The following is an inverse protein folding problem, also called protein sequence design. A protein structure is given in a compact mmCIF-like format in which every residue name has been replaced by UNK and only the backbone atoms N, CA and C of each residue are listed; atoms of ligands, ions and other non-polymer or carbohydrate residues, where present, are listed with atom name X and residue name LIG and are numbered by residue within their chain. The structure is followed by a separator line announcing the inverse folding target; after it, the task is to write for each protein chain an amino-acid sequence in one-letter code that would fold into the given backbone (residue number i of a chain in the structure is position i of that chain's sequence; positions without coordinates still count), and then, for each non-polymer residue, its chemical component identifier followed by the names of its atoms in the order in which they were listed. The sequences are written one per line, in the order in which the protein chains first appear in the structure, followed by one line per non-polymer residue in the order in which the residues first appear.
data_IF_803213456406
#
_entry.id   IF_803213456406
#
_cell.length_a   1.000
_cell.length_b   1.000
_cell.length_c   1.000
_cell.angle_alpha   90.00
_cell.angle_beta   90.00
_cell.angle_gamma   90.00
#
_symmetry.space_group_name_H-M   'P 1'
#
loop_
_entity.id
_entity.type
_entity.pdbx_description
1 polymer ?
#
# COMPACT_ATOMS: atom_id res chain seq x y z
N UNK A 1 -65.95 -72.24 60.65
CA UNK A 1 -64.91 -73.30 60.68
C UNK A 1 -63.57 -72.42 61.07
N UNK A 2 -62.92 -72.21 62.11
CA UNK A 2 -61.64 -72.05 62.80
C UNK A 2 -60.87 -70.16 62.22
N UNK A 3 -61.31 -68.94 62.48
CA UNK A 3 -60.89 -69.03 63.81
C UNK A 3 -59.50 -68.72 64.16
N UNK A 4 -58.88 -67.60 63.86
CA UNK A 4 -57.78 -67.34 64.97
C UNK A 4 -57.17 -66.02 64.97
N UNK A 5 -57.49 -64.84 65.53
CA UNK A 5 -57.63 -63.49 65.63
C UNK A 5 -56.38 -63.36 66.24
N UNK A 6 -55.07 -62.14 65.78
CA UNK A 6 -54.66 -61.15 67.01
C UNK A 6 -53.75 -60.73 66.37
N UNK A 7 -53.78 -58.76 66.12
CA UNK A 7 -53.66 -57.99 66.96
C UNK A 7 -52.39 -57.53 67.44
N UNK A 8 -51.68 -56.34 66.98
CA UNK A 8 -51.11 -55.42 67.42
C UNK A 8 -49.88 -54.69 66.45
N UNK A 9 -50.18 -53.38 66.08
CA UNK A 9 -49.04 -52.57 66.09
C UNK A 9 -48.48 -51.61 67.70
N UNK A 10 -47.49 -51.23 68.04
CA UNK A 10 -46.58 -50.29 67.36
C UNK A 10 -45.55 -50.27 67.67
N UNK A 11 -44.24 -49.67 66.93
CA UNK A 11 -43.29 -48.44 66.94
C UNK A 11 -42.33 -48.20 66.10
N UNK A 12 -42.23 -46.92 65.51
CA UNK A 12 -41.43 -46.14 65.10
C UNK A 12 -40.05 -46.65 65.53
N UNK A 13 -38.94 -46.32 65.30
CA UNK A 13 -37.98 -45.41 64.63
C UNK A 13 -37.37 -45.45 62.94
N UNK A 14 -38.15 -44.10 62.19
CA UNK A 14 -36.29 -43.56 61.72
C UNK A 14 -35.56 -44.18 60.44
N UNK A 15 -35.94 -43.67 59.51
CA UNK A 15 -34.61 -43.80 58.71
C UNK A 15 -34.25 -44.89 58.06
N UNK A 16 -34.44 -45.01 56.32
CA UNK A 16 -33.62 -45.67 55.28
C UNK A 16 -34.38 -45.14 54.07
N UNK A 17 -33.68 -44.42 53.37
CA UNK A 17 -33.88 -44.17 51.94
C UNK A 17 -34.25 -45.38 50.83
N UNK A 18 -35.27 -45.14 50.40
CA UNK A 18 -35.67 -45.86 48.99
C UNK A 18 -36.88 -45.70 48.63
N UNK A 19 -36.90 -44.91 47.12
CA UNK A 19 -37.80 -45.13 46.28
C UNK A 19 -39.65 -44.80 46.36
N UNK A 20 -40.10 -43.88 46.04
CA UNK A 20 -41.28 -44.16 45.60
C UNK A 20 -41.50 -42.56 44.77
N UNK A 21 -41.19 -43.01 43.19
CA UNK A 21 -42.31 -43.34 42.10
C UNK A 21 -42.68 -41.87 41.24
N UNK A 22 -42.37 -41.80 39.97
CA UNK A 22 -43.49 -41.32 38.52
C UNK A 22 -42.95 -42.18 37.81
N UNK A 23 -43.97 -42.36 36.70
CA UNK A 23 -44.16 -42.99 35.32
C UNK A 23 -43.65 -42.69 34.30
N UNK A 24 -42.19 -42.80 33.53
CA UNK A 24 -42.39 -42.28 31.98
C UNK A 24 -43.28 -42.51 31.45
N UNK A 25 -44.06 -41.66 31.18
CA UNK A 25 -44.91 -41.21 29.93
C UNK A 25 -43.94 -41.58 28.49
N UNK A 26 -44.00 -42.47 27.82
CA UNK A 26 -43.52 -42.37 26.37
C UNK A 26 -44.27 -41.29 25.65
N UNK A 27 -43.16 -40.66 24.97
CA UNK A 27 -43.68 -39.33 24.14
C UNK A 27 -43.18 -40.02 23.11
N UNK A 28 -44.14 -39.84 22.10
CA UNK A 28 -44.46 -40.36 20.92
C UNK A 28 -43.75 -39.60 19.89
N UNK A 29 -42.21 -40.17 19.54
CA UNK A 29 -41.55 -39.38 18.25
C UNK A 29 -42.14 -38.61 17.13
N UNK A 30 -42.58 -37.46 17.51
CA UNK A 30 -42.84 -36.49 16.04
C UNK A 30 -41.84 -36.06 15.42
N UNK A 31 -41.98 -36.48 13.85
CA UNK A 31 -41.58 -36.08 13.53
C UNK A 31 -41.26 -34.37 13.06
N UNK A 32 -39.97 -34.18 13.17
CA UNK A 32 -39.53 -33.05 13.41
C UNK A 32 -38.67 -32.68 12.33
N UNK A 33 -39.56 -32.00 11.13
CA UNK A 33 -38.98 -31.40 10.36
C UNK A 33 -37.56 -30.82 10.32
N UNK A 34 -36.45 -31.56 9.99
CA UNK A 34 -35.09 -31.07 9.59
C UNK A 34 -34.86 -30.22 8.54
N UNK A 35 -36.29 -28.37 9.29
CA UNK A 35 -35.40 -26.95 8.54
C UNK A 35 -34.72 -26.36 9.74
N UNK A 36 -33.92 -26.45 9.86
CA UNK A 36 -32.93 -25.20 10.59
C UNK A 36 -32.91 -24.33 9.68
N UNK A 37 -33.45 -23.45 9.17
CA UNK A 37 -32.84 -22.15 8.27
C UNK A 37 -33.55 -21.22 8.76
N UNK A 38 -32.89 -20.85 10.11
CA UNK A 38 -33.18 -20.11 10.39
C UNK A 38 -32.40 -19.28 12.13
N UNK A 39 -31.05 -18.80 12.00
CA UNK A 39 -30.41 -18.49 13.00
C UNK A 39 -29.00 -17.35 12.25
N UNK A 40 -30.12 -16.35 12.31
CA UNK A 40 -29.59 -15.08 12.52
C UNK A 40 -27.62 -14.87 11.98
N UNK A 41 -27.18 -14.62 11.11
CA UNK A 41 -26.36 -13.64 10.99
C UNK A 41 -25.53 -12.73 12.07
N UNK A 42 -24.23 -12.85 13.28
CA UNK A 42 -23.75 -11.94 13.25
C UNK A 42 -22.81 -11.53 12.36
N UNK A 43 -22.40 -11.05 11.61
CA UNK A 43 -21.39 -10.38 10.67
C UNK A 43 -20.45 -10.11 12.26
N UNK A 44 -19.52 -11.00 12.62
CA UNK A 44 -18.07 -11.22 13.10
C UNK A 44 -17.11 -10.49 12.34
N UNK A 45 -16.41 -9.86 12.21
CA UNK A 45 -15.86 -8.98 11.20
C UNK A 45 -14.54 -9.54 10.87
N UNK A 46 -14.57 -11.08 10.48
CA UNK A 46 -13.93 -12.17 9.60
C UNK A 46 -14.18 -11.93 8.23
N UNK A 47 -15.18 -12.07 7.92
CA UNK A 47 -15.91 -12.09 6.24
C UNK A 47 -15.10 -10.80 5.40
N UNK A 48 -14.36 -10.50 5.72
CA UNK A 48 -14.38 -9.33 4.60
C UNK A 48 -12.81 -9.68 3.45
N UNK A 49 -12.80 -11.20 3.82
CA UNK A 49 -12.49 -12.14 2.79
C UNK A 49 -13.39 -11.96 1.50
N UNK A 50 -13.34 -11.42 0.44
CA UNK A 50 -14.16 -11.57 -0.82
C UNK A 50 -14.12 -13.04 -1.39
N UNK A 51 -14.73 -13.55 -1.71
CA UNK A 51 -15.03 -14.84 -2.37
C UNK A 51 -14.36 -14.63 -4.15
N UNK A 52 -13.17 -15.13 -4.19
CA UNK A 52 -12.39 -15.12 -5.06
C UNK A 52 -12.65 -15.77 -6.33
N UNK A 53 -14.10 -16.08 -6.32
CA UNK A 53 -15.04 -17.39 -7.36
C UNK A 53 -14.54 -16.98 -8.71
N UNK A 54 -14.25 -15.73 -9.11
CA UNK A 54 -14.25 -15.78 -10.82
C UNK A 54 -13.04 -14.53 -10.60
N UNK A 55 -11.64 -15.21 -10.24
CA UNK A 55 -10.93 -14.54 -10.29
C UNK A 55 -9.83 -14.43 -11.84
N UNK A 56 -10.76 -13.48 -12.76
CA UNK A 56 -9.99 -13.98 -13.99
C UNK A 56 -9.27 -12.59 -14.25
N UNK A 57 -7.77 -13.08 -14.05
CA UNK A 57 -6.96 -11.85 -14.14
C UNK A 57 -6.68 -11.17 -15.48
N UNK A 58 -7.68 -11.01 -16.06
CA UNK A 58 -8.32 -10.19 -17.62
C UNK A 58 -9.31 -9.75 -17.53
N UNK A 59 -9.45 -9.03 -16.12
CA UNK A 59 -10.85 -8.21 -16.76
C UNK A 59 -10.55 -6.64 -17.46
N UNK A 60 -11.44 -6.25 -17.96
CA UNK A 60 -11.40 -5.12 -19.20
C UNK A 60 -10.92 -3.77 -18.07
N UNK A 61 -11.47 -4.06 -16.45
CA UNK A 61 -10.73 -2.72 -15.82
C UNK A 61 -9.05 -2.76 -15.74
N UNK A 62 -8.39 -4.20 -16.02
CA UNK A 62 -6.83 -4.08 -15.62
C UNK A 62 -6.10 -3.25 -16.93
N UNK A 63 -7.10 -3.32 -18.27
CA UNK A 63 -6.77 -2.91 -19.80
C UNK A 63 -6.66 -1.18 -19.47
N UNK A 64 -7.43 -0.97 -19.05
CA UNK A 64 -8.08 0.88 -18.95
C UNK A 64 -7.35 1.11 -17.77
N UNK A 65 -6.74 0.38 -16.79
CA UNK A 65 -5.63 0.69 -16.00
C UNK A 65 -4.52 1.30 -16.39
N UNK A 66 -3.90 0.14 -17.20
CA UNK A 66 -2.88 -0.02 -17.89
C UNK A 66 -3.07 1.26 -18.88
N UNK A 67 -3.78 1.15 -19.92
CA UNK A 67 -3.54 2.37 -20.81
C UNK A 67 -3.77 3.93 -19.78
N UNK A 68 -4.24 4.05 -18.76
CA UNK A 68 -4.16 5.00 -18.13
C UNK A 68 -2.66 5.45 -17.26
N UNK A 69 -2.46 4.47 -16.82
CA UNK A 69 -0.84 4.68 -16.72
C UNK A 69 0.35 5.33 -17.70
N UNK A 70 -0.12 4.46 -19.24
CA UNK A 70 0.76 4.90 -20.40
C UNK A 70 0.42 6.09 -20.75
N UNK A 71 -0.75 6.73 -20.66
CA UNK A 71 -1.21 7.94 -21.27
C UNK A 71 -0.36 9.21 -19.85
N UNK A 72 -0.59 9.10 -18.57
CA UNK A 72 0.27 9.30 -17.76
C UNK A 72 1.57 9.14 -17.63
N UNK A 73 2.54 7.73 -18.25
CA UNK A 73 3.77 8.38 -18.93
C UNK A 73 3.81 9.18 -20.02
N UNK A 74 3.32 9.29 -20.80
CA UNK A 74 3.04 10.08 -22.27
C UNK A 74 3.05 11.08 -21.92
N UNK A 75 2.71 11.52 -21.12
CA UNK A 75 2.03 13.29 -20.89
C UNK A 75 3.24 13.58 -20.15
N UNK A 76 3.60 12.77 -18.65
CA UNK A 76 4.87 13.16 -18.00
C UNK A 76 5.99 13.54 -18.65
N UNK A 77 6.32 12.60 -19.36
CA UNK A 77 7.67 12.45 -20.46
C UNK A 77 7.69 13.90 -21.71
N UNK A 78 6.19 14.24 -22.20
CA UNK A 78 5.76 15.17 -22.78
C UNK A 78 6.23 16.65 -22.20
N UNK A 79 5.78 16.73 -20.97
CA UNK A 79 5.97 17.87 -20.19
C UNK A 79 7.53 18.03 -19.51
N UNK A 80 7.67 16.75 -19.53
CA UNK A 80 9.58 16.85 -19.07
C UNK A 80 10.23 17.68 -20.00
N UNK A 81 9.90 17.23 -21.76
CA UNK A 81 10.89 17.94 -22.44
C UNK A 81 10.39 19.73 -22.82
N UNK A 82 9.09 20.14 -22.23
CA UNK A 82 8.72 21.34 -22.57
C UNK A 82 9.77 22.17 -21.67
N UNK A 83 10.18 23.32 -22.77
CA UNK A 83 11.54 24.18 -22.05
C UNK A 83 10.70 25.25 -21.05
N UNK A 84 10.81 25.30 -19.98
CA UNK A 84 10.37 25.98 -18.99
C UNK A 84 10.40 27.71 -19.15
N UNK A 85 9.31 28.80 -19.17
CA UNK A 85 9.83 30.09 -19.95
C UNK A 85 10.49 30.92 -19.74
N UNK A 86 11.50 31.29 -20.17
CA UNK A 86 12.35 32.05 -20.08
C UNK A 86 11.64 33.58 -18.97
N UNK A 87 12.50 33.74 -18.02
CA UNK A 87 12.20 35.09 -17.26
C UNK A 87 13.45 35.72 -17.17
N UNK A 88 12.92 37.13 -16.86
CA UNK A 88 14.03 37.87 -16.79
C UNK A 88 14.94 38.11 -15.47
N UNK A 89 16.57 37.64 -15.12
CA UNK A 89 16.91 37.39 -14.15
C UNK A 89 17.91 38.34 -13.64
N UNK A 90 18.10 38.92 -12.24
CA UNK A 90 19.35 39.88 -12.74
C UNK A 90 20.25 39.36 -12.01
N UNK A 91 21.56 39.70 -13.21
CA UNK A 91 22.76 39.19 -12.82
C UNK A 91 23.36 39.29 -11.39
N UNK A 92 22.95 40.33 -10.54
CA UNK A 92 23.33 40.23 -9.21
C UNK A 92 23.09 39.88 -8.26
N UNK A 93 22.00 39.03 -8.38
CA UNK A 93 21.06 38.27 -7.26
C UNK A 93 21.86 37.15 -6.76
N UNK A 94 22.53 36.99 -6.01
CA UNK A 94 23.40 36.25 -5.09
C UNK A 94 22.21 35.34 -4.66
N UNK A 95 20.80 34.99 -4.32
CA UNK A 95 20.51 33.61 -4.35
C UNK A 95 20.42 32.85 -5.97
N UNK A 96 20.98 33.14 -6.62
CA UNK A 96 21.29 32.56 -7.88
C UNK A 96 22.92 32.23 -8.42
N UNK A 97 23.64 33.05 -7.17
CA UNK A 97 25.03 32.97 -7.80
C UNK A 97 25.83 32.02 -7.16
N UNK A 98 25.30 30.64 -6.47
CA UNK A 98 26.00 29.76 -5.90
C UNK A 98 26.92 28.66 -6.86
N UNK A 99 28.30 28.43 -6.34
CA UNK A 99 28.90 27.65 -7.37
C UNK A 99 28.04 26.42 -7.51
N UNK A 100 28.43 25.59 -8.61
CA UNK A 100 27.50 23.95 -9.48
C UNK A 100 28.53 23.41 -8.27
N UNK A 101 27.41 22.33 -7.13
CA UNK A 101 28.34 21.23 -6.74
C UNK A 101 27.69 20.04 -7.38
N UNK A 102 28.97 19.11 -7.43
CA UNK A 102 28.63 17.60 -8.10
C UNK A 102 27.14 17.19 -7.06
N UNK A 103 26.29 16.57 -8.03
CA UNK A 103 25.21 16.00 -7.33
C UNK A 103 25.27 14.67 -6.46
N UNK A 104 25.23 14.46 -5.08
CA UNK A 104 25.66 13.43 -4.15
C UNK A 104 24.82 12.46 -4.97
N UNK A 105 23.65 12.35 -5.94
CA UNK A 105 23.17 11.12 -5.97
C UNK A 105 22.32 11.34 -7.54
N UNK A 106 22.89 10.50 -8.46
CA UNK A 106 22.35 11.01 -10.02
C UNK A 106 21.01 10.42 -9.94
N UNK A 107 20.55 11.18 -11.04
CA UNK A 107 18.93 10.99 -10.99
C UNK A 107 18.63 9.64 -11.68
N UNK A 108 19.32 9.17 -12.20
CA UNK A 108 19.11 7.35 -12.66
C UNK A 108 19.86 6.68 -11.34
N UNK A 109 20.19 6.61 -10.40
CA UNK A 109 20.24 5.93 -9.27
C UNK A 109 18.97 6.36 -8.75
N UNK A 110 18.10 7.33 -8.56
CA UNK A 110 17.14 7.69 -7.74
C UNK A 110 16.19 6.97 -8.08
N UNK A 111 16.21 7.01 -9.38
CA UNK A 111 14.47 5.93 -10.05
C UNK A 111 15.04 4.76 -10.05
N UNK A 112 16.17 4.11 -9.97
CA UNK A 112 16.66 2.54 -10.10
C UNK A 112 15.93 2.45 -8.34
N UNK A 113 16.13 2.75 -7.34
CA UNK A 113 16.43 2.58 -6.03
C UNK A 113 14.66 2.77 -5.68
N UNK A 114 13.84 3.90 -6.54
CA UNK A 114 12.45 4.03 -6.00
C UNK A 114 11.47 3.14 -6.82
N UNK A 115 12.17 1.98 -7.91
CA UNK A 115 11.90 0.52 -8.35
C UNK A 115 12.26 -0.33 -7.55
N UNK A 116 13.38 -0.38 -7.52
CA UNK A 116 13.85 -1.84 -6.78
C UNK A 116 13.79 -2.08 -5.26
N UNK A 117 13.12 -1.13 -5.07
CA UNK A 117 12.92 -1.37 -3.03
C UNK A 117 11.13 -1.39 -3.15
N UNK A 118 10.67 -0.71 -3.97
CA UNK A 118 8.88 -1.10 -3.70
C UNK A 118 8.79 -2.32 -3.96
N UNK A 119 9.47 -2.78 -5.74
CA UNK A 119 9.10 -4.09 -5.81
C UNK A 119 9.96 -5.10 -5.31
N UNK A 120 11.07 -5.22 -4.54
CA UNK A 120 11.89 -5.70 -3.87
C UNK A 120 11.05 -6.10 -2.56
N UNK A 121 10.43 -5.30 -1.99
CA UNK A 121 9.48 -5.37 -0.66
C UNK A 121 8.31 -6.37 -0.76
N UNK A 122 7.91 -5.99 -2.29
CA UNK A 122 6.48 -6.42 -2.60
C UNK A 122 6.95 -8.49 -2.86
N UNK A 123 7.44 -8.90 -3.12
CA UNK A 123 8.29 -9.83 -3.63
C UNK A 123 8.69 -10.70 -2.56
N UNK A 124 9.47 -10.20 -1.65
CA UNK A 124 10.08 -10.42 -0.34
C UNK A 124 8.88 -11.10 0.83
N UNK A 125 7.32 -9.82 0.70
CA UNK A 125 6.71 -10.03 1.44
C UNK A 125 5.61 -11.26 1.12
N UNK A 126 5.86 -11.61 -0.29
CA UNK A 126 4.47 -12.71 -0.84
C UNK A 126 5.41 -13.66 -0.77
N UNK A 127 6.79 -13.68 -0.73
CA UNK A 127 7.40 -14.92 -0.47
C UNK A 127 7.38 -15.47 1.44
N UNK A 128 7.59 -14.36 2.24
CA UNK A 128 7.10 -15.13 3.21
C UNK A 128 5.88 -15.84 3.72
N UNK A 129 5.15 -15.08 3.34
CA UNK A 129 4.00 -15.02 3.06
C UNK A 129 3.21 -16.17 2.68
N UNK A 130 3.63 -16.67 1.74
CA UNK A 130 3.88 -17.83 0.70
C UNK A 130 4.18 -18.98 1.78
N UNK A 131 5.29 -18.92 2.44
CA UNK A 131 6.40 -20.10 3.63
C UNK A 131 5.10 -19.78 4.23
N UNK A 132 5.11 -19.32 5.15
CA UNK A 132 4.00 -19.31 6.52
C UNK A 132 2.66 -20.09 5.90
N UNK A 133 2.40 -19.93 4.75
CA UNK A 133 0.84 -20.51 4.65
C UNK A 133 1.34 -21.73 4.05
N UNK A 134 2.13 -22.01 3.24
CA UNK A 134 2.74 -23.50 2.97
C UNK A 134 3.01 -24.81 4.59
N UNK A 135 3.87 -23.74 5.44
CA UNK A 135 4.00 -24.42 6.74
C UNK A 135 2.35 -24.51 7.53
N UNK A 136 1.91 -23.73 7.64
CA UNK A 136 0.29 -23.92 8.97
C UNK A 136 -0.84 -24.40 7.71
N UNK A 137 -0.92 -24.13 7.29
CA UNK A 137 -1.75 -24.99 6.39
C UNK A 137 -1.66 -26.71 5.78
N UNK A 138 -2.13 -27.35 6.59
CA UNK A 138 -1.64 -29.02 6.08
C UNK A 138 -2.54 -29.55 5.53
N UNK A 139 -3.36 -28.83 5.06
CA UNK A 139 -4.25 -29.27 3.96
C UNK A 139 -3.65 -28.85 2.37
N UNK A 140 -4.28 -30.05 1.59
CA UNK A 140 -3.40 -29.95 -0.12
C UNK A 140 -4.69 -29.35 -0.58
N UNK A 141 -4.01 -27.53 -0.16
CA UNK A 141 -4.97 -26.94 -1.08
C UNK A 141 -4.06 -26.55 -2.55
N UNK A 142 -5.21 -27.46 -3.23
CA UNK A 142 -4.31 -26.82 -4.96
C UNK A 142 -3.61 -26.15 -5.69
N UNK A 143 -2.37 -26.38 -5.21
CA UNK A 143 -1.08 -25.44 -5.83
C UNK A 143 -1.55 -24.68 -6.25
N UNK A 144 -1.91 -24.97 -7.62
CA UNK A 144 -2.34 -24.00 -8.63
C UNK A 144 -3.39 -22.92 -8.28
N UNK A 145 -4.14 -23.15 -7.60
CA UNK A 145 -5.39 -22.15 -6.77
C UNK A 145 -4.66 -21.34 -5.76
N UNK A 146 -3.20 -21.45 -5.29
CA UNK A 146 -2.49 -20.25 -4.61
C UNK A 146 -1.82 -19.73 -5.30
N UNK A 147 -0.90 -20.50 -6.84
CA UNK A 147 -0.25 -19.86 -7.46
C UNK A 147 -0.83 -18.62 -8.04
N UNK A 148 -2.32 -19.48 -8.57
CA UNK A 148 -2.78 -18.20 -9.39
C UNK A 148 -3.10 -16.63 -8.52
N UNK A 149 -3.84 -16.79 -6.97
CA UNK A 149 -3.86 -15.95 -6.52
C UNK A 149 -2.83 -14.82 -6.36
N UNK A 150 -1.51 -15.67 -6.16
CA UNK A 150 -0.28 -14.85 -5.83
C UNK A 150 0.29 -13.56 -7.02
N UNK A 151 -0.13 -14.54 -8.31
CA UNK A 151 -0.17 -13.54 -9.90
C UNK A 151 -0.66 -12.83 -9.73
N UNK A 152 -2.07 -13.16 -8.95
CA UNK A 152 -3.37 -11.46 -8.88
C UNK A 152 -2.56 -10.35 -8.20
N UNK A 153 -1.92 -10.96 -7.40
CA UNK A 153 -2.07 -9.62 -5.72
C UNK A 153 -0.57 -9.24 -6.64
N UNK A 154 0.01 -9.75 -7.08
CA UNK A 154 1.63 -9.21 -7.56
C UNK A 154 1.37 -8.30 -9.34
N UNK A 155 0.21 -8.97 -9.52
CA UNK A 155 -0.04 -8.15 -10.72
C UNK A 155 -0.65 -6.58 -10.38
N UNK A 156 -1.63 -6.60 -8.95
CA UNK A 156 -2.36 -5.66 -8.62
C UNK A 156 -1.23 -4.74 -8.40
N UNK A 157 0.03 -5.36 -7.56
CA UNK A 157 1.05 -4.79 -7.10
C UNK A 157 1.76 -3.72 -7.83
N UNK A 158 2.24 -4.40 -8.83
CA UNK A 158 2.97 -3.43 -10.04
C UNK A 158 2.23 -2.71 -10.81
N UNK A 159 0.82 -3.20 -11.03
CA UNK A 159 -0.03 -2.14 -11.81
C UNK A 159 -0.02 -1.16 -10.89
N UNK A 160 -0.11 -0.82 -9.25
CA UNK A 160 -0.55 0.10 -8.64
C UNK A 160 0.91 0.86 -8.20
N UNK A 161 1.49 0.44 -8.49
CA UNK A 161 3.02 1.16 -8.51
C UNK A 161 3.33 2.14 -9.36
N UNK A 162 2.99 0.90 -10.87
CA UNK A 162 3.06 1.69 -12.17
C UNK A 162 2.35 3.14 -12.25
N UNK A 163 1.36 3.00 -11.71
CA UNK A 163 0.19 4.66 -11.72
C UNK A 163 0.62 5.23 -11.32
N UNK A 164 0.88 5.12 -9.72
CA UNK A 164 1.85 5.85 -8.87
C UNK A 164 2.92 6.58 -9.37
N UNK A 165 4.08 5.74 -9.59
CA UNK A 165 5.15 6.57 -10.68
C UNK A 165 4.60 7.51 -11.04
N UNK A 166 4.09 7.25 -12.25
CA UNK A 166 3.78 8.06 -13.72
C UNK A 166 2.79 8.94 -13.05
N UNK A 167 2.07 9.17 -12.29
CA UNK A 167 1.50 10.26 -11.62
C UNK A 167 2.08 11.16 -11.00
N UNK A 168 3.42 10.82 -10.36
CA UNK A 168 3.91 11.49 -9.48
C UNK A 168 4.87 12.24 -10.41
N UNK A 169 4.83 11.49 -11.77
CA UNK A 169 6.26 12.43 -12.74
C UNK A 169 5.23 13.23 -13.30
N UNK A 170 4.08 12.97 -13.56
CA UNK A 170 2.97 13.93 -13.85
C UNK A 170 2.93 15.42 -13.24
N UNK A 171 2.56 15.20 -12.07
CA UNK A 171 2.47 16.12 -11.08
C UNK A 171 3.83 17.10 -11.04
N UNK A 172 5.18 16.34 -10.37
CA UNK A 172 6.53 17.03 -10.25
C UNK A 172 7.27 17.68 -11.66
N UNK A 173 6.48 16.80 -12.96
CA UNK A 173 6.82 17.83 -14.04
C UNK A 173 6.23 19.01 -14.27
N UNK A 174 5.18 18.79 -13.92
CA UNK A 174 4.05 20.18 -14.09
C UNK A 174 4.39 21.20 -13.35
N UNK A 175 4.60 20.79 -12.01
CA UNK A 175 4.63 21.72 -10.90
C UNK A 175 6.18 22.68 -11.06
N UNK A 176 7.61 22.03 -11.86
CA UNK A 176 8.75 22.10 -13.14
C UNK A 176 8.53 23.55 -13.74
N UNK A 177 7.36 23.31 -14.30
CA UNK A 177 6.78 24.16 -15.93
C UNK A 177 6.16 24.93 -14.82
N UNK A 178 5.28 24.74 -13.73
CA UNK A 178 4.87 25.85 -13.09
C UNK A 178 5.16 26.71 -12.62
N UNK A 179 5.94 26.55 -11.73
CA UNK A 179 6.84 27.58 -10.93
C UNK A 179 8.03 28.04 -11.40
N UNK A 180 8.84 27.24 -11.97
CA UNK A 180 9.72 28.20 -13.01
C UNK A 180 10.70 28.53 -12.22
N UNK A 181 11.06 27.74 -10.69
CA UNK A 181 12.08 28.81 -10.13
C UNK A 181 13.69 28.36 -10.36
N UNK A 182 14.24 29.45 -10.23
CA UNK A 182 15.66 29.38 -10.65
C UNK A 182 16.35 28.40 -9.60
N UNK A 183 17.45 27.55 -10.08
CA UNK A 183 18.57 26.49 -8.82
C UNK A 183 19.38 27.99 -8.13
N UNK A 184 19.91 28.02 -7.51
CA UNK A 184 20.83 28.55 -6.64
C UNK A 184 22.06 28.77 -7.51
N UNK A 185 22.56 27.30 -8.22
CA UNK A 185 23.85 27.54 -9.03
C UNK A 185 22.90 27.07 -10.18
N UNK A 186 22.06 28.35 -10.53
CA UNK A 186 21.61 29.03 -12.49
C UNK A 186 22.88 29.28 -13.01
N UNK A 187 23.82 31.29 -12.30
CA UNK A 187 24.78 31.79 -13.29
C UNK A 187 25.67 30.71 -13.46
N UNK A 188 26.53 30.04 -12.46
CA UNK A 188 27.67 29.12 -13.22
C UNK A 188 27.27 28.08 -14.18
N UNK A 189 25.63 27.64 -14.00
CA UNK A 189 25.56 26.25 -15.51
C UNK A 189 25.25 27.31 -16.58
N UNK A 190 24.70 28.63 -16.22
CA UNK A 190 24.81 29.12 -17.36
C UNK A 190 25.59 30.02 -17.75
N UNK A 191 26.83 30.19 -17.40
CA UNK A 191 28.20 31.16 -17.52
C UNK A 191 27.89 32.46 -18.58
N UNK A 192 27.50 32.86 -18.01
CA UNK A 192 26.78 34.55 -18.67
C UNK A 192 27.78 35.45 -18.78
N UNK A 193 27.82 35.82 -20.38
CA UNK A 193 28.47 36.43 -21.01
C UNK A 193 27.77 38.46 -20.46
N UNK A 194 28.98 38.74 -20.00
CA UNK A 194 29.09 40.03 -19.31
C UNK A 194 28.61 41.40 -20.64
N UNK A 195 28.65 41.07 -21.35
CA UNK A 195 28.12 41.90 -22.56
C UNK A 195 26.87 41.94 -23.36
N UNK A 196 26.64 40.43 -23.24
CA UNK A 196 25.37 40.15 -23.92
C UNK A 196 24.25 39.58 -23.36
N UNK A 197 24.24 39.60 -21.78
CA UNK A 197 23.58 38.46 -20.89
C UNK A 197 22.93 37.47 -21.05
N UNK A 198 23.63 36.57 -22.17
CA UNK A 198 22.83 35.57 -22.34
C UNK A 198 23.97 34.62 -22.04
N UNK A 199 23.07 33.49 -22.11
CA UNK A 199 23.73 32.09 -21.29
C UNK A 199 24.71 31.71 -22.75
N UNK A 200 26.00 31.25 -22.23
CA UNK A 200 26.82 30.86 -23.17
C UNK A 200 27.24 28.77 -22.52
N UNK A 201 26.66 28.84 -21.60
CA UNK A 201 26.59 27.35 -20.96
C UNK A 201 26.10 26.28 -21.79
N UNK A 202 26.30 25.01 -21.71
CA UNK A 202 25.19 24.22 -21.56
C UNK A 202 24.25 23.82 -22.12
N UNK A 203 22.92 23.71 -23.14
CA UNK A 203 21.82 23.87 -23.09
C UNK A 203 21.45 22.83 -22.15
N UNK A 204 21.40 21.73 -21.72
CA UNK A 204 20.62 20.96 -21.08
C UNK A 204 21.32 21.06 -19.52
N UNK A 205 22.28 21.60 -18.93
CA UNK A 205 22.54 22.54 -17.60
C UNK A 205 21.74 23.31 -17.35
N UNK A 206 21.36 24.17 -18.45
CA UNK A 206 20.73 25.29 -18.30
C UNK A 206 19.53 24.74 -18.24
N UNK A 207 18.89 24.34 -19.09
CA UNK A 207 17.50 23.61 -18.68
C UNK A 207 16.97 23.28 -17.67
N UNK A 208 17.99 22.11 -17.01
CA UNK A 208 18.13 21.93 -15.75
C UNK A 208 18.02 23.07 -14.70
N UNK A 209 18.91 24.11 -14.70
CA UNK A 209 19.05 24.96 -13.92
C UNK A 209 17.46 25.90 -13.82
N UNK A 210 16.77 25.57 -15.02
CA UNK A 210 15.54 26.25 -15.06
C UNK A 210 14.19 25.62 -13.98
N UNK A 211 14.45 24.33 -13.92
CA UNK A 211 13.61 23.41 -13.42
C UNK A 211 14.05 22.97 -11.75
N UNK A 212 14.35 23.38 -10.73
CA UNK A 212 14.47 23.45 -9.56
C UNK A 212 13.62 22.98 -8.82
N UNK A 213 12.02 23.32 -8.63
CA UNK A 213 11.14 22.71 -7.96
C UNK A 213 10.52 21.56 -8.30
N UNK A 214 9.92 20.79 -7.51
CA UNK A 214 9.52 20.99 -6.07
C UNK A 214 11.07 20.25 -5.46
N UNK A 215 11.89 19.58 -6.32
CA UNK A 215 13.53 18.73 -5.99
C UNK A 215 14.51 20.08 -5.15
N UNK A 216 14.10 20.87 -4.53
CA UNK A 216 14.77 21.55 -3.84
C UNK A 216 15.94 20.85 -2.33
N UNK A 217 16.61 20.42 -2.66
CA UNK A 217 17.94 19.85 -1.76
C UNK A 217 18.21 20.73 -0.79
N UNK A 218 17.41 20.40 0.53
CA UNK A 218 18.15 21.28 1.63
C UNK A 218 19.08 21.88 1.76
N UNK A 219 19.37 23.32 1.45
CA UNK A 219 20.32 24.50 1.78
C UNK A 219 21.00 24.86 2.76
N UNK A 220 22.00 23.72 2.84
CA UNK A 220 23.21 23.66 4.10
C UNK A 220 23.87 25.38 3.63
N UNK A 221 23.44 26.07 4.51
CA UNK A 221 24.03 27.27 4.87
C UNK A 221 25.34 27.09 5.06
N UNK A 222 25.97 26.81 4.49
CA UNK A 222 27.41 27.26 5.19
C UNK A 222 27.02 28.75 5.88
N UNK A 223 27.23 28.77 7.32
CA UNK A 223 27.62 29.55 7.90
C UNK A 223 29.14 29.86 7.65
N UNK A 224 29.64 31.35 6.69
CA UNK A 224 31.16 31.71 7.03
C UNK A 224 31.64 31.64 7.95
N UNK A 225 32.84 30.91 8.23
CA UNK A 225 33.66 30.65 9.89
C UNK A 225 33.92 32.14 10.69
N UNK A 226 34.14 33.34 9.59
CA UNK A 226 34.12 34.73 9.74
C UNK A 226 33.64 35.22 11.15
N UNK A 227 32.21 34.35 11.18
CA UNK A 227 31.07 35.12 12.29
C UNK A 227 31.13 34.58 13.24
N UNK A 228 31.70 33.93 13.95
CA UNK A 228 31.77 33.15 15.24
C UNK A 228 32.80 33.87 15.95
N UNK A 229 33.55 35.22 15.52
CA UNK A 229 34.60 35.72 16.57
C UNK A 229 34.05 37.30 16.44
N UNK A 230 33.28 37.04 17.32
CA UNK A 230 32.89 39.12 18.47
C UNK A 230 32.08 38.34 19.44
#
# INVERSE_FOLDING_TARGET
MAASTSSQQPSAPAFSLLNARRPSETFERGSFDNNIDDYREEPTAFSFIAPYENLNWWEKSYIVDWLVGIVLLALGSIIQNIPPPERDFDAKDLDISHPKRGSSVPGSLLWFLATVIPIGVFVLYNFFDTIGKCIYTRERIERNKLFGLRTHDLHNACLGWFVSITLTKVITNTFKVAVGRMRPDFLDRCKLSLITQYCTGDESAIIDGRKSFPSDGIRRFHVPRSLSRD
#
